data_IF_935862852484
#
_entry.id   IF_935862852484
#
_cell.length_a   1.000
_cell.length_b   1.000
_cell.length_c   1.000
_cell.angle_alpha   90.00
_cell.angle_beta   90.00
_cell.angle_gamma   90.00
#
_symmetry.space_group_name_H-M   'P 1'
#
loop_
_entity.id
_entity.type
_entity.pdbx_description
1 polymer ?
#
# COMPACT_ATOMS: atom_id res chain seq x y z
N UNK A 1 -22.03 11.48 -31.85
CA UNK A 1 -21.21 9.74 -32.30
C UNK A 1 -21.16 8.76 -30.76
N UNK A 2 -21.31 7.35 -31.40
CA UNK A 2 -21.35 6.94 -30.08
C UNK A 2 -20.21 6.23 -30.39
N UNK A 3 -19.80 5.60 -29.09
CA UNK A 3 -18.45 5.08 -28.52
C UNK A 3 -18.56 3.42 -28.88
N UNK A 4 -18.50 2.92 -29.73
CA UNK A 4 -18.63 1.24 -29.47
C UNK A 4 -17.07 1.16 -28.49
N UNK A 5 -17.96 0.52 -27.58
CA UNK A 5 -17.29 -0.03 -26.33
C UNK A 5 -17.45 -1.59 -25.99
N UNK A 6 -16.71 -2.10 -25.42
CA UNK A 6 -16.36 -3.61 -25.45
C UNK A 6 -17.41 -3.93 -23.92
N UNK A 7 -18.49 -4.60 -23.94
CA UNK A 7 -19.13 -5.23 -23.03
C UNK A 7 -18.80 -5.93 -21.81
N UNK A 8 -17.90 -6.75 -22.58
CA UNK A 8 -16.77 -7.66 -21.24
C UNK A 8 -16.11 -6.38 -20.23
N UNK A 9 -15.48 -5.52 -20.83
CA UNK A 9 -14.60 -4.32 -20.26
C UNK A 9 -15.49 -3.51 -18.79
N UNK A 10 -16.99 -3.68 -19.95
CA UNK A 10 -17.25 -2.57 -18.91
C UNK A 10 -18.30 -3.14 -17.19
N UNK A 11 -18.28 -4.91 -17.13
CA UNK A 11 -18.59 -5.62 -16.82
C UNK A 11 -17.61 -5.60 -15.56
N UNK A 12 -16.45 -5.82 -16.24
CA UNK A 12 -14.77 -5.79 -15.14
C UNK A 12 -14.52 -4.99 -14.69
N UNK A 13 -14.47 -3.58 -15.69
CA UNK A 13 -14.47 -2.34 -14.85
C UNK A 13 -15.40 -2.29 -13.48
N UNK A 14 -16.79 -2.80 -13.70
CA UNK A 14 -17.65 -2.76 -12.52
C UNK A 14 -17.30 -3.44 -11.41
N UNK A 15 -16.91 -4.74 -11.41
CA UNK A 15 -16.39 -6.00 -10.88
C UNK A 15 -14.95 -5.37 -9.99
N UNK A 16 -14.35 -4.83 -11.02
CA UNK A 16 -13.07 -4.09 -10.53
C UNK A 16 -13.11 -2.93 -9.43
N UNK A 17 -14.02 -2.31 -10.32
CA UNK A 17 -14.83 -0.96 -8.93
C UNK A 17 -15.36 -1.31 -7.34
N UNK A 18 -15.25 -2.57 -7.44
CA UNK A 18 -16.71 -3.02 -6.55
C UNK A 18 -17.67 -2.55 -6.34
N UNK A 19 -18.14 -2.25 -7.34
CA UNK A 19 -19.35 -0.95 -7.81
C UNK A 19 -20.61 -1.68 -7.69
N UNK A 20 -22.02 -1.20 -7.34
CA UNK A 20 -23.16 -2.33 -6.56
C UNK A 20 -23.63 -1.89 -8.09
N UNK A 21 -24.35 -2.90 -8.53
CA UNK A 21 -25.10 -2.45 -10.42
C UNK A 21 -26.09 -1.22 -9.75
N UNK A 22 -27.35 -1.24 -8.67
CA UNK A 22 -27.65 -0.25 -8.31
C UNK A 22 -27.12 1.17 -8.69
N UNK A 23 -26.19 1.37 -8.12
CA UNK A 23 -25.56 2.58 -7.91
C UNK A 23 -24.72 3.01 -9.52
N UNK A 24 -24.25 2.25 -10.35
CA UNK A 24 -24.40 2.00 -11.86
C UNK A 24 -25.82 2.08 -12.65
N UNK A 25 -26.67 1.72 -12.14
CA UNK A 25 -27.85 1.79 -13.02
C UNK A 25 -28.56 3.26 -13.10
N UNK A 26 -28.33 3.42 -11.27
CA UNK A 26 -29.09 5.24 -10.93
C UNK A 26 -27.97 6.15 -11.84
N UNK A 27 -26.91 6.10 -12.18
CA UNK A 27 -26.01 7.31 -12.91
C UNK A 27 -26.18 6.68 -14.14
N UNK A 28 -26.55 5.70 -14.63
CA UNK A 28 -26.46 5.48 -16.29
C UNK A 28 -27.54 4.38 -16.37
N UNK A 29 -28.50 4.87 -17.24
CA UNK A 29 -29.69 4.27 -17.35
C UNK A 29 -29.61 3.40 -18.50
N UNK A 30 -28.69 2.98 -19.10
CA UNK A 30 -28.90 2.23 -20.55
C UNK A 30 -27.48 1.21 -19.79
N UNK A 31 -26.94 1.69 -18.51
CA UNK A 31 -25.93 0.42 -18.24
C UNK A 31 -26.13 -1.20 -18.71
N UNK A 32 -27.17 -1.77 -18.22
CA UNK A 32 -27.63 -3.40 -18.46
C UNK A 32 -27.52 -3.31 -19.92
N UNK A 33 -27.76 -2.21 -20.91
CA UNK A 33 -27.40 -2.67 -22.41
C UNK A 33 -26.41 -2.62 -23.43
N UNK A 34 -25.55 -1.47 -22.60
CA UNK A 34 -23.90 -1.66 -22.29
C UNK A 34 -23.32 -2.95 -22.14
N UNK A 35 -23.86 -3.56 -21.18
CA UNK A 35 -23.20 -4.51 -20.31
C UNK A 35 -23.77 -5.77 -21.48
N UNK A 36 -24.86 -6.03 -22.15
CA UNK A 36 -25.30 -6.83 -23.16
C UNK A 36 -24.58 -6.53 -24.07
N UNK A 37 -23.83 -5.54 -24.54
CA UNK A 37 -23.34 -5.19 -26.14
C UNK A 37 -24.98 -4.68 -27.01
N UNK A 38 -25.97 -4.65 -25.93
CA UNK A 38 -27.18 -4.14 -27.14
C UNK A 38 -27.39 -2.65 -27.87
N UNK A 39 -26.89 -1.99 -27.14
CA UNK A 39 -26.51 -0.97 -27.01
C UNK A 39 -24.99 0.18 -27.12
N UNK A 40 -24.71 1.23 -27.30
CA UNK A 40 -23.18 1.68 -27.25
C UNK A 40 -23.60 3.22 -26.52
N UNK A 41 -23.20 3.82 -25.33
CA UNK A 41 -23.34 5.14 -24.95
C UNK A 41 -22.58 6.09 -26.16
N UNK A 42 -22.52 7.25 -25.76
CA UNK A 42 -22.31 8.47 -26.32
C UNK A 42 -20.38 8.74 -25.95
N UNK A 43 -19.78 9.15 -26.85
CA UNK A 43 -18.48 9.49 -26.69
C UNK A 43 -18.12 10.34 -24.98
N UNK A 44 -19.35 10.88 -24.58
CA UNK A 44 -19.36 11.65 -23.75
C UNK A 44 -20.01 10.38 -22.19
N UNK A 45 -20.98 9.78 -22.58
CA UNK A 45 -21.75 9.17 -21.44
C UNK A 45 -20.14 8.05 -21.70
N UNK A 46 -19.50 7.06 -22.24
CA UNK A 46 -18.49 6.68 -22.22
C UNK A 46 -17.37 7.20 -21.72
N UNK A 47 -16.99 8.34 -21.36
CA UNK A 47 -16.02 9.28 -20.73
C UNK A 47 -16.68 9.05 -19.44
N UNK A 48 -17.61 9.42 -19.15
CA UNK A 48 -18.40 9.82 -17.41
C UNK A 48 -18.53 8.40 -17.20
N UNK A 49 -18.50 7.36 -17.92
CA UNK A 49 -18.74 6.12 -17.33
C UNK A 49 -16.91 5.73 -16.96
N UNK A 50 -16.14 5.42 -18.23
CA UNK A 50 -14.91 5.48 -17.44
C UNK A 50 -14.56 6.12 -16.51
N UNK A 51 -14.39 7.52 -16.25
CA UNK A 51 -14.21 8.51 -14.93
C UNK A 51 -15.02 7.75 -13.93
N UNK A 52 -16.27 7.39 -13.40
CA UNK A 52 -16.70 6.63 -12.75
C UNK A 52 -16.85 5.86 -12.32
N UNK A 53 -16.09 4.79 -13.04
CA UNK A 53 -15.59 3.43 -12.85
C UNK A 53 -14.02 3.68 -12.67
N UNK A 54 -13.56 4.24 -12.52
CA UNK A 54 -12.01 4.64 -12.28
C UNK A 54 -11.03 3.99 -13.26
N UNK A 55 -11.23 3.99 -14.35
CA UNK A 55 -10.83 3.18 -15.81
C UNK A 55 -10.24 4.15 -16.60
N UNK A 56 -8.76 4.13 -17.41
CA UNK A 56 -8.43 4.83 -18.40
C UNK A 56 -9.83 4.73 -19.47
N UNK A 57 -10.28 5.96 -20.64
CA UNK A 57 -11.07 5.91 -21.13
C UNK A 57 -10.94 4.93 -22.33
N UNK A 58 -9.27 4.82 -23.03
CA UNK A 58 -8.89 3.68 -23.68
C UNK A 58 -9.45 2.04 -23.53
N UNK A 59 -9.37 1.98 -22.14
CA UNK A 59 -9.82 0.59 -22.09
C UNK A 59 -10.76 0.08 -22.19
N UNK A 60 -12.24 1.35 -22.10
CA UNK A 60 -13.66 0.75 -22.90
C UNK A 60 -13.38 -0.04 -24.53
N UNK A 61 -12.28 0.33 -25.10
CA UNK A 61 -11.89 -0.35 -26.28
C UNK A 61 -11.05 -1.71 -26.51
N UNK A 62 -10.73 -1.75 -25.20
CA UNK A 62 -10.02 -3.03 -25.53
C UNK A 62 -10.87 -4.87 -25.38
N UNK A 63 -10.34 -5.45 -25.98
CA UNK A 63 -11.07 -6.76 -26.99
C UNK A 63 -11.30 -7.75 -25.52
N UNK A 64 -10.61 -7.68 -24.30
CA UNK A 64 -10.23 -7.91 -23.04
C UNK A 64 -9.53 -7.88 -21.96
N UNK A 65 -10.31 -7.97 -21.29
CA UNK A 65 -10.07 -7.78 -19.79
C UNK A 65 -8.13 -7.67 -19.72
N UNK A 66 -7.48 -6.40 -19.25
CA UNK A 66 -6.47 -6.38 -18.77
C UNK A 66 -5.93 -7.37 -17.84
N UNK A 67 -4.66 -8.10 -18.06
CA UNK A 67 -4.20 -8.73 -16.73
C UNK A 67 -3.76 -7.69 -16.00
N UNK A 68 -3.86 -7.21 -14.85
CA UNK A 68 -3.01 -6.70 -13.79
C UNK A 68 -2.29 -7.22 -13.04
N UNK A 69 -1.22 -6.96 -13.23
CA UNK A 69 -0.32 -7.52 -13.00
C UNK A 69 0.50 -6.96 -11.85
N UNK A 70 1.14 -6.85 -11.02
CA UNK A 70 2.23 -6.84 -9.30
C UNK A 70 3.56 -6.51 -10.65
N UNK A 71 3.90 -5.02 -10.39
CA UNK A 71 5.50 -5.11 -11.10
C UNK A 71 6.51 -5.82 -10.18
N UNK A 72 6.72 -5.68 -8.62
CA UNK A 72 7.41 -6.24 -7.70
C UNK A 72 7.28 -7.96 -7.18
N UNK A 73 8.24 -8.55 -7.47
CA UNK A 73 7.83 -10.09 -7.05
C UNK A 73 7.39 -10.31 -5.79
N UNK A 74 8.07 -10.06 -5.12
CA UNK A 74 7.38 -10.07 -3.19
C UNK A 74 6.30 -9.85 -2.96
N UNK A 75 5.42 -8.77 -3.89
CA UNK A 75 3.99 -7.76 -3.44
C UNK A 75 3.24 -9.08 -4.51
N UNK A 76 3.95 -10.06 -5.38
CA UNK A 76 2.98 -11.43 -5.79
C UNK A 76 2.45 -12.35 -5.34
N UNK A 77 3.55 -12.54 -3.90
CA UNK A 77 3.07 -14.11 -2.84
C UNK A 77 1.70 -13.34 -2.27
N UNK A 78 0.84 -11.99 -2.71
CA UNK A 78 -0.46 -11.89 -1.95
C UNK A 78 -0.93 -12.30 -3.32
N UNK A 79 -1.69 -13.33 -2.35
CA UNK A 79 -2.35 -14.58 -3.24
C UNK A 79 -3.26 -14.11 -4.62
N UNK A 80 -2.97 -14.33 -5.63
CA UNK A 80 -4.04 -14.53 -6.99
C UNK A 80 -5.66 -14.20 -6.53
N UNK A 81 -6.02 -14.75 -5.47
CA UNK A 81 -7.18 -14.81 -5.08
C UNK A 81 -7.48 -13.05 -4.01
N UNK A 82 -6.67 -12.77 -3.48
CA UNK A 82 -6.90 -11.85 -3.14
C UNK A 82 -6.04 -10.49 -3.90
N UNK A 83 -5.90 -10.33 -4.93
CA UNK A 83 -5.90 -9.51 -5.91
C UNK A 83 -7.06 -8.95 -6.77
N UNK A 84 -8.24 -10.56 -6.56
CA UNK A 84 -9.35 -10.23 -6.46
C UNK A 84 -10.16 -9.43 -5.93
N UNK A 85 -9.92 -9.21 -4.65
CA UNK A 85 -10.60 -8.82 -3.89
C UNK A 85 -10.26 -7.33 -3.23
N UNK A 86 -8.85 -6.78 -4.08
CA UNK A 86 -8.45 -5.39 -3.66
C UNK A 86 -9.14 -4.50 -4.33
N UNK A 87 -9.34 -3.24 -3.82
CA UNK A 87 -10.16 -2.20 -4.39
C UNK A 87 -9.85 -1.16 -5.42
N UNK A 88 -9.94 -0.42 -6.35
CA UNK A 88 -9.17 -0.12 -7.31
C UNK A 88 -8.91 1.25 -6.82
N UNK A 89 -9.07 1.83 -5.53
CA UNK A 89 -8.47 2.64 -4.76
C UNK A 89 -7.12 2.02 -4.65
N UNK A 90 -6.81 1.31 -3.82
CA UNK A 90 -5.78 0.57 -3.39
C UNK A 90 -4.67 0.38 -4.23
N UNK A 91 -5.61 -0.30 -5.92
CA UNK A 91 -4.45 -0.60 -6.36
C UNK A 91 -3.91 0.49 -7.72
N UNK A 92 -4.70 1.34 -7.77
CA UNK A 92 -4.25 2.56 -8.11
C UNK A 92 -3.22 3.67 -7.52
N UNK A 93 -3.48 3.51 -5.95
CA UNK A 93 -2.33 4.34 -4.77
C UNK A 93 -0.99 3.06 -4.60
N UNK A 94 -1.01 1.56 -4.79
CA UNK A 94 -0.16 1.17 -4.79
C UNK A 94 0.94 1.29 -5.94
N UNK A 95 0.00 1.11 -7.51
CA UNK A 95 0.34 1.94 -8.60
C UNK A 95 1.18 2.89 -9.33
N UNK A 96 0.77 3.89 -8.03
CA UNK A 96 1.36 5.15 -8.16
C UNK A 96 2.42 5.00 -7.22
N UNK A 97 2.98 4.29 -5.94
CA UNK A 97 4.02 4.21 -4.94
C UNK A 97 4.98 3.46 -5.85
N UNK A 98 4.52 2.58 -6.45
CA UNK A 98 5.56 1.52 -6.85
C UNK A 98 6.61 2.28 -8.83
N UNK A 99 5.24 3.57 -9.07
CA UNK A 99 5.87 4.04 -9.89
C UNK A 99 6.97 5.22 -9.49
N UNK A 100 6.85 5.81 -8.33
CA UNK A 100 7.66 6.79 -7.57
C UNK A 100 8.54 6.30 -7.48
N UNK A 101 8.90 4.88 -6.40
CA UNK A 101 9.92 3.82 -6.24
C UNK A 101 11.04 3.73 -7.16
N UNK A 102 10.54 3.25 -8.65
CA UNK A 102 10.99 3.32 -9.66
C UNK A 102 11.64 4.19 -10.22
N UNK A 103 10.85 5.35 -10.23
CA UNK A 103 11.54 6.65 -10.64
C UNK A 103 12.78 6.96 -10.13
N UNK A 104 12.97 6.82 -8.36
CA UNK A 104 13.42 6.99 -7.55
C UNK A 104 14.98 6.03 -7.40
N UNK A 105 14.74 4.84 -7.53
CA UNK A 105 15.98 3.77 -7.75
C UNK A 105 16.40 4.27 -9.23
N UNK A 106 15.69 4.88 -10.30
CA UNK A 106 16.47 5.08 -11.74
C UNK A 106 17.59 5.85 -11.24
N UNK A 107 17.12 7.27 -10.35
CA UNK A 107 18.02 7.85 -9.94
C UNK A 107 18.87 7.75 -9.39
N UNK A 108 18.98 6.72 -8.35
CA UNK A 108 19.91 6.63 -7.48
C UNK A 108 20.91 5.25 -8.43
N UNK A 109 20.74 4.59 -8.93
CA UNK A 109 21.12 3.99 -9.76
C UNK A 109 22.74 4.59 -10.55
N UNK A 110 21.58 5.66 -11.42
CA UNK A 110 22.00 6.61 -12.24
C UNK A 110 23.05 7.60 -11.52
N UNK A 111 23.35 7.68 -10.31
CA UNK A 111 24.17 8.45 -9.42
C UNK A 111 24.96 7.26 -9.03
N UNK A 112 25.12 6.44 -9.04
CA UNK A 112 25.57 5.38 -8.01
C UNK A 112 25.54 5.31 -7.18
N UNK A 113 24.42 5.13 -6.41
CA UNK A 113 24.60 5.05 -5.02
C UNK A 113 24.28 3.55 -4.48
N UNK A 114 25.14 3.89 -3.83
CA UNK A 114 25.11 2.10 -3.29
C UNK A 114 24.04 1.41 -2.32
N UNK A 115 24.12 0.49 -2.13
CA UNK A 115 22.20 -0.18 -1.47
C UNK A 115 22.65 0.00 0.06
N UNK A 116 21.34 0.10 0.64
CA UNK A 116 21.15 0.40 1.98
C UNK A 116 21.29 -0.89 2.75
N UNK A 117 22.58 -1.22 3.65
CA UNK A 117 22.92 -2.04 4.13
C UNK A 117 22.22 -2.75 4.75
N UNK A 118 21.17 -1.85 5.44
CA UNK A 118 19.76 -2.23 6.60
C UNK A 118 18.76 -3.66 6.39
N UNK A 119 18.42 -3.28 4.78
CA UNK A 119 17.35 -3.66 4.21
C UNK A 119 17.71 -5.41 3.77
N UNK A 120 16.88 -6.12 4.36
CA UNK A 120 17.50 -7.36 4.51
C UNK A 120 18.11 -7.78 5.45
N UNK A 121 18.53 -7.31 6.04
CA UNK A 121 19.73 -7.83 7.23
C UNK A 121 19.71 -8.48 7.66
N UNK A 122 17.86 -8.92 8.32
CA UNK A 122 17.97 -9.69 8.95
C UNK A 122 17.01 -10.93 8.29
N UNK A 123 16.57 -11.92 9.25
CA UNK A 123 15.61 -13.07 8.34
C UNK A 123 14.73 -13.29 9.79
N UNK A 124 13.64 -14.20 9.67
CA UNK A 124 12.70 -14.91 10.10
C UNK A 124 12.80 -15.37 11.34
N UNK A 125 14.06 -15.81 11.47
CA UNK A 125 15.13 -16.34 12.48
C UNK A 125 15.35 -15.29 13.90
N UNK A 126 15.87 -14.22 13.14
CA UNK A 126 16.43 -13.12 14.33
C UNK A 126 15.86 -13.10 15.49
N UNK A 127 16.97 -12.76 16.85
CA UNK A 127 16.28 -12.43 17.58
C UNK A 127 15.58 -10.79 17.26
N UNK A 128 14.62 -10.86 18.00
CA UNK A 128 13.33 -9.32 17.83
C UNK A 128 14.41 -8.45 18.46
N UNK A 129 14.99 -8.04 19.32
CA UNK A 129 15.52 -7.40 20.29
C UNK A 129 16.83 -6.94 19.88
N UNK A 130 17.78 -7.83 18.98
CA UNK A 130 18.48 -7.25 17.84
C UNK A 130 18.17 -6.73 16.77
N UNK A 131 17.16 -6.88 16.26
CA UNK A 131 16.26 -6.22 14.56
C UNK A 131 15.60 -4.80 15.77
N UNK A 132 15.35 -5.18 16.76
CA UNK A 132 14.51 -3.41 16.84
C UNK A 132 15.67 -2.55 17.75
N UNK A 133 17.29 -3.17 18.22
CA UNK A 133 17.68 -2.18 18.53
C UNK A 133 18.88 -1.78 17.32
N UNK A 134 18.82 -2.67 16.20
CA UNK A 134 19.39 -2.04 15.24
C UNK A 134 18.50 -0.86 14.34
N UNK A 135 17.25 -0.98 13.94
CA UNK A 135 16.27 0.05 14.14
C UNK A 135 16.04 1.03 14.58
N UNK A 136 16.38 1.28 15.87
CA UNK A 136 16.39 1.77 16.62
C UNK A 136 17.80 3.21 16.70
N UNK A 137 18.87 2.33 16.03
CA UNK A 137 20.33 2.63 15.78
C UNK A 137 20.93 3.08 14.66
N UNK A 138 20.13 2.74 13.57
CA UNK A 138 20.03 3.52 12.18
C UNK A 138 19.09 4.58 11.64
N UNK A 139 17.68 4.26 12.87
CA UNK A 139 17.16 5.77 13.02
C UNK A 139 17.62 6.91 13.76
N UNK A 140 18.38 6.48 15.02
CA UNK A 140 18.14 7.02 15.86
C UNK A 140 17.35 7.66 16.41
N UNK A 141 16.72 6.34 17.10
CA UNK A 141 15.34 6.29 17.90
C UNK A 141 16.02 5.84 19.40
N UNK A 142 15.88 7.13 20.00
CA UNK A 142 16.56 6.84 21.63
C UNK A 142 15.52 6.92 22.71
N UNK A 143 15.56 6.56 24.15
CA UNK A 143 15.06 5.95 24.88
C UNK A 143 14.01 7.52 25.22
N UNK A 144 15.38 8.76 24.90
CA UNK A 144 14.50 10.36 25.17
C UNK A 144 13.69 10.64 24.21
N UNK A 145 13.84 10.44 23.37
CA UNK A 145 13.05 10.78 21.78
C UNK A 145 11.65 10.91 22.54
N UNK A 146 11.07 9.87 22.91
CA UNK A 146 9.72 9.89 23.47
C UNK A 146 9.75 10.72 24.22
N UNK A 147 10.08 10.76 25.39
CA UNK A 147 9.67 11.59 27.08
C UNK A 147 9.94 13.50 26.00
N UNK A 148 10.53 13.83 25.18
CA UNK A 148 10.65 15.08 24.61
C UNK A 148 9.28 15.74 23.80
N UNK A 149 8.57 14.55 23.56
CA UNK A 149 7.68 15.00 22.57
C UNK A 149 6.30 14.58 23.04
N UNK A 150 5.98 15.64 22.78
CA UNK A 150 4.80 16.47 23.93
C UNK A 150 3.14 15.13 22.79
N UNK A 151 3.01 14.59 21.65
CA UNK A 151 1.93 14.28 20.95
C UNK A 151 2.25 13.28 20.21
N UNK A 152 1.09 12.66 19.86
CA UNK A 152 1.83 10.99 18.62
C UNK A 152 1.78 11.54 17.52
N UNK A 153 1.62 12.70 17.23
CA UNK A 153 1.30 12.99 15.87
C UNK A 153 2.78 14.06 15.16
N UNK A 154 3.18 14.58 16.21
CA UNK A 154 4.80 14.92 16.94
C UNK A 154 5.08 13.55 16.34
N UNK A 155 5.74 12.74 17.54
CA UNK A 155 6.18 11.20 17.53
C UNK A 155 5.97 10.20 15.92
N UNK A 156 4.90 10.74 15.24
CA UNK A 156 4.80 10.06 13.97
C UNK A 156 5.52 10.78 12.99
N UNK A 157 6.07 12.02 13.25
CA UNK A 157 6.07 12.81 12.22
C UNK A 157 7.57 12.73 12.17
N UNK A 158 8.59 12.60 13.71
CA UNK A 158 9.84 12.55 13.89
C UNK A 158 10.43 11.24 13.63
N UNK A 159 9.31 10.08 13.46
CA UNK A 159 10.19 8.78 13.18
C UNK A 159 9.85 8.48 11.74
N UNK A 160 8.90 9.50 11.01
CA UNK A 160 9.22 9.68 9.66
C UNK A 160 10.41 10.29 9.24
N UNK A 161 10.48 11.21 9.71
CA UNK A 161 12.06 12.04 8.89
C UNK A 161 12.95 11.27 9.60
N UNK A 162 13.31 10.42 10.28
CA UNK A 162 14.44 10.02 10.71
C UNK A 162 14.21 8.41 9.76
N UNK A 163 13.26 7.96 8.92
CA UNK A 163 13.13 6.60 8.42
C UNK A 163 13.84 7.49 6.91
N UNK A 164 13.12 9.26 7.17
CA UNK A 164 13.56 9.43 5.31
C UNK A 164 15.04 9.65 5.17
N UNK A 165 15.43 10.47 6.32
CA UNK A 165 17.14 10.52 6.59
C UNK A 165 18.23 9.62 6.52
N UNK A 166 17.70 8.18 6.81
CA UNK A 166 17.89 6.84 6.41
C UNK A 166 17.74 6.32 5.18
N UNK A 167 17.32 7.11 4.11
CA UNK A 167 16.84 6.44 2.76
C UNK A 167 15.99 6.10 2.68
N UNK A 168 14.92 5.82 3.26
CA UNK A 168 13.38 5.03 3.25
C UNK A 168 12.14 6.07 2.52
N UNK A 169 11.68 5.57 1.50
CA UNK A 169 10.73 6.53 1.17
C UNK A 169 9.65 5.96 2.07
N UNK A 170 8.88 7.49 2.24
CA UNK A 170 7.97 7.30 3.32
C UNK A 170 6.29 8.18 2.44
N UNK A 171 5.80 7.75 2.16
CA UNK A 171 4.42 8.16 1.59
C UNK A 171 3.31 7.96 2.50
N UNK A 172 2.93 8.94 2.95
CA UNK A 172 1.55 9.04 3.70
C UNK A 172 0.05 9.82 3.13
N UNK A 173 -1.01 8.80 3.16
CA UNK A 173 -1.87 9.15 2.13
C UNK A 173 -3.40 8.91 2.68
N UNK A 174 -4.50 9.33 2.77
CA UNK A 174 -5.64 8.97 2.98
C UNK A 174 -6.85 8.74 2.04
N UNK A 175 -6.17 9.54 0.95
CA UNK A 175 -7.14 9.19 -0.78
C UNK A 175 -5.91 8.82 -1.44
N UNK A 176 -6.49 8.96 -2.86
CA UNK A 176 -6.13 8.37 -4.18
C UNK A 176 -5.41 9.35 -4.74
N UNK A 177 -3.98 9.75 -4.72
CA UNK A 177 -3.38 10.99 -5.45
C UNK A 177 -4.30 11.82 -4.43
N UNK A 178 -4.69 13.20 -5.15
CA UNK A 178 -6.03 14.24 -4.62
C UNK A 178 -6.83 14.17 -4.74
N UNK A 179 -7.79 13.11 -4.99
CA UNK A 179 -8.57 12.62 -5.55
C UNK A 179 -9.49 12.98 -3.37
N UNK A 180 -10.69 13.44 -2.98
CA UNK A 180 -11.27 13.96 -1.89
C UNK A 180 -12.44 12.76 -1.58
N UNK A 181 -12.54 12.35 -3.20
CA UNK A 181 -14.03 11.76 -3.06
C UNK A 181 -13.54 9.98 -3.26
N UNK A 182 -12.19 9.46 -3.48
CA UNK A 182 -11.80 8.57 -3.38
C UNK A 182 -10.77 8.19 -2.06
N UNK A 183 -11.56 8.28 -1.44
CA UNK A 183 -11.05 7.67 0.38
C UNK A 183 -10.47 6.00 0.05
N UNK A 184 -9.56 6.02 0.77
CA UNK A 184 -8.21 4.54 1.53
C UNK A 184 -9.04 4.06 2.60
N UNK A 185 -9.88 2.67 2.20
CA UNK A 185 -10.25 1.61 3.36
C UNK A 185 -9.24 1.33 4.57
N UNK A 186 -9.73 1.75 5.70
CA UNK A 186 -8.40 1.71 6.62
C UNK A 186 -8.90 -0.05 6.80
N UNK A 187 -10.09 -0.83 6.52
CA UNK A 187 -10.33 -1.80 6.86
C UNK A 187 -9.87 -2.90 6.04
N UNK A 188 -9.76 -1.85 5.11
CA UNK A 188 -8.80 -2.58 3.86
C UNK A 188 -6.98 -3.21 3.95
N UNK A 189 -6.57 -1.76 3.89
CA UNK A 189 -5.27 -1.94 4.52
C UNK A 189 -4.88 -0.69 5.49
N UNK A 190 -4.08 -0.90 6.36
CA UNK A 190 -3.30 0.30 7.06
C UNK A 190 -2.07 0.82 6.46
N UNK A 191 -1.16 -0.24 6.04
CA UNK A 191 0.19 -0.27 5.42
C UNK A 191 0.85 -0.78 4.37
N UNK A 192 1.66 -0.23 3.47
CA UNK A 192 2.19 -1.99 2.97
C UNK A 192 4.17 -1.25 2.98
N UNK A 193 5.15 -2.35 2.94
CA UNK A 193 6.34 -1.69 2.23
C UNK A 193 6.56 -2.76 1.54
N UNK A 194 8.02 -2.16 0.76
CA UNK A 194 8.51 -2.46 -0.76
C UNK A 194 9.54 -2.91 0.16
N UNK A 195 10.24 -3.85 -0.16
CA UNK A 195 11.61 -4.15 0.02
C UNK A 195 12.60 -3.85 -0.90
N UNK A 196 13.21 -2.85 -1.06
CA UNK A 196 14.82 -2.56 -2.17
C UNK A 196 15.69 -2.19 -1.60
N UNK A 197 16.70 -2.79 -2.40
CA UNK A 197 18.10 -2.44 -1.41
C UNK A 197 18.13 -0.91 -1.89
N UNK A 198 17.90 -0.22 -2.62
CA UNK A 198 18.30 0.99 -3.28
C UNK A 198 17.11 1.87 -3.26
N UNK A 199 16.08 1.73 -3.40
CA UNK A 199 14.77 2.44 -2.88
C UNK A 199 13.66 1.84 -1.78
N UNK A 200 14.26 1.06 -1.05
CA UNK A 200 12.71 1.01 -0.30
C UNK A 200 12.11 1.85 0.39
N UNK A 201 10.69 1.65 0.19
CA UNK A 201 9.11 2.39 0.03
C UNK A 201 8.58 1.59 1.23
N UNK A 202 7.60 2.35 2.38
CA UNK A 202 6.34 2.51 2.93
C UNK A 202 5.58 3.63 2.61
N UNK A 203 4.22 2.62 2.55
CA UNK A 203 3.24 3.53 3.04
C UNK A 203 2.45 3.50 4.13
N UNK A 204 1.35 4.22 4.68
CA UNK A 204 0.88 4.39 5.51
C UNK A 204 -0.25 5.31 5.59
N UNK A 205 -1.73 4.85 5.93
CA UNK A 205 -2.72 5.08 5.46
C UNK A 205 -3.54 5.95 6.34
N UNK A 206 -3.28 7.33 5.98
CA UNK A 206 -3.77 8.63 7.02
C UNK A 206 -4.98 8.51 7.20
N UNK A 207 -6.17 7.43 6.76
CA UNK A 207 -7.53 7.48 7.43
C UNK A 207 -7.91 6.90 8.28
N UNK A 208 -6.07 6.00 9.39
CA UNK A 208 -6.77 5.47 10.55
C UNK A 208 -6.08 6.21 11.89
N UNK A 209 -6.28 5.96 12.86
CA UNK A 209 -6.17 7.05 14.33
C UNK A 209 -4.55 7.24 14.46
N UNK A 210 -4.12 8.24 15.19
CA UNK A 210 -2.58 9.00 15.21
C UNK A 210 -1.80 7.53 15.47
N UNK A 211 -2.44 6.91 16.45
CA UNK A 211 -1.48 5.91 17.46
C UNK A 211 -1.60 4.43 16.81
N UNK A 212 -2.25 3.91 16.16
CA UNK A 212 -2.89 3.26 14.90
C UNK A 212 -1.28 3.21 13.58
N UNK A 213 -1.61 4.38 13.29
CA UNK A 213 -0.60 5.05 12.20
C UNK A 213 1.25 5.24 12.96
N UNK A 214 1.61 5.24 13.98
CA UNK A 214 2.65 5.16 14.45
C UNK A 214 3.27 3.62 14.80
N UNK A 215 2.01 2.76 15.37
CA UNK A 215 2.75 0.92 15.07
C UNK A 215 2.74 0.52 13.37
N UNK A 216 1.83 1.31 13.16
CA UNK A 216 2.02 0.68 11.41
C UNK A 216 3.32 1.05 10.76
N UNK A 217 3.82 2.23 11.14
CA UNK A 217 4.95 3.31 10.49
C UNK A 217 6.11 2.33 11.01
N UNK A 218 5.98 2.32 12.41
CA UNK A 218 7.37 0.55 12.92
C UNK A 218 7.08 -0.64 12.38
N UNK A 219 6.09 -0.72 12.08
CA UNK A 219 5.74 -2.51 11.42
C UNK A 219 6.17 -2.31 9.78
N UNK A 220 5.67 -1.35 8.81
CA UNK A 220 6.51 -1.44 7.53
C UNK A 220 8.20 -1.37 7.68
N UNK A 221 8.48 -0.47 8.57
CA UNK A 221 9.93 -0.39 9.04
C UNK A 221 10.41 -2.03 9.19
N UNK A 222 9.61 -2.35 10.19
CA UNK A 222 9.97 -4.14 10.28
C UNK A 222 10.17 -5.07 9.11
N UNK A 223 9.57 -5.04 8.46
CA UNK A 223 9.38 -5.31 6.93
C UNK A 223 10.41 -5.27 6.33
N UNK A 224 11.10 -3.70 6.06
CA UNK A 224 12.00 -3.24 5.52
C UNK A 224 13.37 -4.64 5.78
N UNK A 225 13.53 -4.40 7.00
CA UNK A 225 14.41 -5.38 8.00
C UNK A 225 14.85 -6.74 7.91
N UNK A 226 13.42 -7.54 8.02
CA UNK A 226 13.41 -8.29 7.28
C UNK A 226 13.73 -8.87 6.05
N UNK A 227 13.12 -7.99 5.23
CA UNK A 227 14.07 -7.84 3.87
C UNK A 227 12.77 -8.53 3.11
N UNK A 228 10.91 -8.31 3.07
CA UNK A 228 9.95 -9.10 2.71
C UNK A 228 8.77 -7.73 2.35
N UNK A 229 8.55 -7.55 1.12
CA UNK A 229 7.52 -6.66 0.93
C UNK A 229 6.01 -7.50 1.30
N UNK A 230 5.20 -6.52 1.76
CA UNK A 230 3.88 -6.75 2.42
C UNK A 230 2.89 -5.81 2.10
N UNK A 231 1.90 -6.42 2.60
CA UNK A 231 0.55 -5.23 2.84
C UNK A 231 0.03 -5.30 3.99
N UNK A 232 0.07 -4.59 5.11
CA UNK A 232 -0.71 -4.96 6.54
C UNK A 232 -1.95 -5.03 6.57
N UNK A 233 -2.55 -6.07 6.56
CA UNK A 233 -4.48 -5.80 7.16
C UNK A 233 -4.40 -6.41 8.67
N UNK A 234 -5.19 -5.73 9.52
CA UNK A 234 -5.57 -6.75 10.68
C UNK A 234 -6.45 -7.31 10.54
N UNK A 235 -7.56 -7.51 9.88
CA UNK A 235 -7.77 -8.79 9.50
C UNK A 235 -7.33 -10.03 9.65
N UNK A 236 -7.05 -10.65 10.88
CA UNK A 236 -6.47 -12.32 10.92
C UNK A 236 -7.75 -12.92 10.48
N UNK A 237 -7.82 -13.13 9.04
CA UNK A 237 -9.19 -13.91 8.46
C UNK A 237 -8.92 -14.58 7.08
N UNK A 238 -8.11 -14.16 6.36
CA UNK A 238 -8.46 -14.45 4.72
C UNK A 238 -7.10 -15.36 4.56
N UNK A 239 -6.71 -16.88 4.82
CA UNK A 239 -5.69 -17.18 3.85
C UNK A 239 -4.26 -16.99 3.09
N UNK A 240 -3.46 -16.31 4.04
CA UNK A 240 -2.36 -17.06 3.64
C UNK A 240 -1.53 -17.44 4.38
N UNK A 241 -0.62 -18.52 3.61
CA UNK A 241 0.17 -19.59 3.74
C UNK A 241 0.75 -19.16 5.41
N UNK A 242 0.75 -19.97 6.20
CA UNK A 242 1.69 -19.93 7.42
C UNK A 242 2.91 -19.30 7.59
N UNK A 243 3.24 -19.01 6.53
CA UNK A 243 4.70 -18.19 6.24
C UNK A 243 4.83 -16.89 6.32
N UNK A 244 3.51 -15.94 5.74
CA UNK A 244 3.20 -14.83 5.81
C UNK A 244 2.87 -14.18 7.13
N UNK A 245 1.66 -15.40 8.21
CA UNK A 245 1.51 -14.71 9.23
C UNK A 245 2.20 -14.80 10.06
N UNK A 246 3.80 -15.97 9.85
CA UNK A 246 4.66 -15.86 10.60
C UNK A 246 5.43 -14.70 10.41
N UNK A 247 6.00 -14.13 9.33
CA UNK A 247 6.42 -12.54 8.89
C UNK A 247 5.51 -11.38 10.02
N UNK A 248 4.09 -11.39 9.65
CA UNK A 248 3.25 -10.04 10.21
C UNK A 248 3.88 -9.99 11.60
N UNK A 249 3.48 -11.47 12.32
CA UNK A 249 3.73 -11.70 13.78
C UNK A 249 4.93 -11.09 14.25
N UNK A 250 6.05 -11.32 13.20
CA UNK A 250 7.69 -10.65 13.81
C UNK A 250 7.13 -9.08 13.52
N UNK A 251 6.78 -8.77 12.92
CA UNK A 251 7.18 -7.66 12.31
C UNK A 251 6.29 -6.74 13.26
N UNK A 252 4.92 -7.46 14.22
CA UNK A 252 4.19 -7.03 15.25
C UNK A 252 5.23 -6.76 16.58
N UNK A 253 6.02 -7.86 16.65
CA UNK A 253 6.77 -7.63 17.91
C UNK A 253 8.15 -6.93 17.92
N UNK A 254 8.68 -6.79 16.77
CA UNK A 254 9.55 -5.86 16.41
C UNK A 254 8.83 -4.05 16.43
N UNK A 255 8.12 -4.15 15.93
CA UNK A 255 7.04 -3.01 15.98
C UNK A 255 6.74 -2.76 17.48
N UNK A 256 6.71 -3.42 18.66
CA UNK A 256 6.45 -2.76 20.00
C UNK A 256 7.81 -2.98 20.29
N UNK A 257 8.54 -3.89 20.19
CA UNK A 257 10.03 -3.47 20.64
C UNK A 257 10.51 -2.37 20.32
N UNK A 258 10.12 -2.10 18.68
CA UNK A 258 11.17 -0.09 18.79
C UNK A 258 10.48 0.46 19.30
N UNK A 259 8.80 0.84 19.51
CA UNK A 259 8.78 1.70 20.22
C UNK A 259 8.17 2.03 21.50
N UNK A 260 8.35 0.46 22.19
CA UNK A 260 8.00 0.26 23.63
C UNK A 260 9.37 -0.38 24.02
N UNK A 261 10.39 -0.41 24.25
CA UNK A 261 11.45 -1.49 24.26
C UNK A 261 11.09 -1.76 25.97
N UNK A 262 11.39 -3.51 25.93
CA UNK A 262 11.42 -4.08 27.12
C UNK A 262 12.29 -3.71 28.48
N UNK A 263 13.73 -2.83 27.96
CA UNK A 263 14.75 -2.45 28.60
C UNK A 263 14.18 -1.29 29.64
N UNK A 264 13.00 -0.92 29.17
CA UNK A 264 12.40 0.87 29.88
C UNK A 264 11.60 0.45 30.90
N UNK A 265 10.76 -0.78 30.87
CA UNK A 265 10.03 -1.61 31.88
C UNK A 265 10.94 -1.82 32.98
N UNK A 266 12.27 -2.53 32.81
CA UNK A 266 12.97 -3.27 33.31
C UNK A 266 14.09 -1.85 34.52
N UNK A 267 14.16 -0.79 33.79
CA UNK A 267 15.01 0.29 34.43
C UNK A 267 13.36 1.14 35.47
N UNK A 268 12.69 1.05 35.11
CA UNK A 268 11.07 1.40 36.47
C UNK A 268 11.32 1.06 37.46
#
# INVERSE_FOLDING_TARGET
MQAVISPEIVKWAQKRAKMPSVKLSSKFKKIRSWENGESHPTLKQARDLATFLHIPFGFLYLSQPPVEKLPIPDLRTINKAEHEDFSAEFMDTLYSIIRKQQTYKELMEAQEAGVLPFIGRFNRTAVIKEVAADIRTTLGIDDGLRAGISSWSEYLTVIVKKAEDAGILVFRNGMVGNNTHRSLSVDEFKGFAISDPVAPAIFINAKDYITSRVFTCAHEIAHLWIGESGISNLEEGISSENIDMEIEKICDKIAVEVLVPESEFLSA
#
